data_IF_408228347851
#
_entry.id   IF_408228347851
#
_cell.length_a   1.000
_cell.length_b   1.000
_cell.length_c   1.000
_cell.angle_alpha   90.00
_cell.angle_beta   90.00
_cell.angle_gamma   90.00
#
_symmetry.space_group_name_H-M   'P 1'
#
loop_
_entity.id
_entity.type
_entity.pdbx_description
1 polymer ?
#
# COMPACT_ATOMS: atom_id res chain seq x y z
N UNK A 1 40.17 -30.68 -0.06
CA UNK A 1 40.33 -29.36 -0.24
C UNK A 1 40.42 -28.80 1.13
N UNK A 2 41.81 -28.23 1.71
CA UNK A 2 41.79 -27.92 2.98
C UNK A 2 41.91 -26.40 2.61
N UNK A 3 40.36 -25.99 3.80
CA UNK A 3 40.00 -24.31 3.56
C UNK A 3 41.48 -23.63 4.71
N UNK A 4 42.45 -22.83 4.10
CA UNK A 4 43.37 -22.12 4.86
C UNK A 4 42.27 -21.34 5.61
N UNK A 5 43.13 -21.01 7.08
CA UNK A 5 42.39 -20.09 8.17
C UNK A 5 42.45 -18.26 7.57
N UNK A 6 43.25 -18.26 6.31
CA UNK A 6 43.06 -16.78 5.93
C UNK A 6 42.11 -17.01 4.79
N UNK A 7 41.63 -17.98 3.89
CA UNK A 7 40.33 -17.97 3.37
C UNK A 7 38.78 -17.58 4.25
N UNK A 8 38.85 -18.27 5.34
CA UNK A 8 37.83 -18.28 6.19
C UNK A 8 37.72 -16.66 6.68
N UNK A 9 38.72 -16.02 7.27
CA UNK A 9 38.76 -14.72 7.69
C UNK A 9 38.14 -13.51 6.25
N UNK A 10 38.65 -14.10 5.47
CA UNK A 10 38.30 -13.06 4.04
C UNK A 10 36.59 -13.43 3.46
N UNK A 11 36.09 -14.28 3.99
CA UNK A 11 34.84 -14.71 3.69
C UNK A 11 33.94 -14.06 4.67
N UNK A 12 33.96 -14.32 5.98
CA UNK A 12 33.56 -13.87 7.32
C UNK A 12 33.70 -12.18 7.13
N UNK A 13 35.14 -11.13 6.47
CA UNK A 13 34.81 -10.09 6.15
C UNK A 13 33.83 -9.51 5.39
N UNK A 14 33.62 -10.49 4.29
CA UNK A 14 32.59 -10.26 3.10
C UNK A 14 30.82 -10.04 3.65
N UNK A 15 30.63 -10.59 4.45
CA UNK A 15 29.33 -10.87 5.16
C UNK A 15 28.60 -10.00 5.87
N UNK A 16 29.78 -9.05 6.25
CA UNK A 16 29.46 -7.64 7.24
C UNK A 16 29.40 -6.76 6.25
N UNK A 17 29.15 -6.58 5.37
CA UNK A 17 29.50 -5.80 4.05
C UNK A 17 27.59 -5.77 3.59
N UNK A 18 26.96 -6.95 3.48
CA UNK A 18 25.98 -7.29 3.16
C UNK A 18 24.56 -6.62 3.54
N UNK A 19 24.80 -6.42 5.31
CA UNK A 19 23.92 -5.84 6.12
C UNK A 19 23.79 -4.43 6.39
N UNK A 20 24.42 -3.98 5.42
CA UNK A 20 24.65 -2.10 5.62
C UNK A 20 23.36 -1.77 4.14
N UNK A 21 22.86 -2.63 3.66
CA UNK A 21 21.95 -2.46 2.35
C UNK A 21 20.54 -1.97 2.82
N UNK A 22 20.02 -2.04 4.15
CA UNK A 22 18.35 -2.08 4.28
C UNK A 22 18.53 -0.75 5.22
N UNK A 23 18.96 0.26 4.45
CA UNK A 23 19.06 1.83 4.71
C UNK A 23 17.43 1.93 5.03
N UNK A 24 16.39 1.24 6.01
CA UNK A 24 15.37 2.39 6.62
C UNK A 24 15.42 3.04 8.17
N UNK A 25 15.19 4.46 7.71
CA UNK A 25 15.63 4.98 8.86
C UNK A 25 15.64 6.63 8.58
N UNK A 26 15.47 7.26 9.70
CA UNK A 26 15.72 8.97 9.27
C UNK A 26 17.16 9.17 8.40
N UNK A 27 16.83 9.79 7.42
CA UNK A 27 18.10 9.78 6.63
C UNK A 27 18.37 9.27 5.39
N UNK A 28 17.40 8.33 5.30
CA UNK A 28 17.49 7.14 4.08
C UNK A 28 16.94 7.86 3.08
N UNK A 29 17.04 7.06 1.83
CA UNK A 29 16.02 7.75 0.61
C UNK A 29 15.04 6.73 0.74
N UNK A 30 14.48 6.38 1.81
CA UNK A 30 13.14 5.45 1.58
C UNK A 30 12.10 6.21 1.33
N UNK A 31 12.09 7.65 1.90
CA UNK A 31 10.62 8.16 1.79
C UNK A 31 10.32 8.40 0.30
N UNK A 32 11.50 9.19 -0.38
CA UNK A 32 11.88 9.69 -1.42
C UNK A 32 11.40 8.63 -2.38
N UNK A 33 11.79 7.34 -2.06
CA UNK A 33 11.26 6.34 -2.80
C UNK A 33 9.90 5.81 -3.17
N UNK A 34 9.56 6.20 -1.95
CA UNK A 34 7.88 5.83 -1.69
C UNK A 34 7.11 6.77 -2.57
N UNK A 35 7.42 8.53 -2.44
CA UNK A 35 6.80 8.97 -2.81
C UNK A 35 6.66 8.89 -4.43
N UNK A 36 7.98 9.03 -5.03
CA UNK A 36 7.83 8.61 -6.40
C UNK A 36 7.05 7.47 -6.96
N UNK A 37 6.72 6.58 -6.24
CA UNK A 37 5.90 5.55 -6.37
C UNK A 37 4.30 5.77 -6.05
N UNK A 38 4.11 6.37 -5.00
CA UNK A 38 2.68 7.17 -4.72
C UNK A 38 2.36 8.37 -6.32
N UNK A 39 2.90 9.08 -6.02
CA UNK A 39 3.07 10.38 -7.59
C UNK A 39 2.59 9.51 -8.86
N UNK A 40 3.14 8.08 -9.43
CA UNK A 40 2.90 7.69 -10.38
C UNK A 40 2.05 6.67 -10.07
N UNK A 41 1.29 5.70 -9.08
CA UNK A 41 -0.09 5.31 -8.41
C UNK A 41 -1.21 6.59 -9.07
N UNK A 42 -0.90 7.26 -8.30
CA UNK A 42 -1.88 8.47 -8.27
C UNK A 42 -2.06 9.03 -9.97
N UNK A 43 -1.30 9.52 -10.20
CA UNK A 43 -1.37 9.66 -11.74
C UNK A 43 -2.09 8.56 -12.95
N UNK A 44 -1.55 7.50 -12.81
CA UNK A 44 -1.91 6.23 -12.92
C UNK A 44 -3.67 6.30 -12.89
N UNK A 45 -4.05 6.31 -11.83
CA UNK A 45 -5.74 6.45 -10.99
C UNK A 45 -6.44 7.71 -11.40
N UNK A 46 -5.93 9.09 -12.02
CA UNK A 46 -6.33 9.99 -12.08
C UNK A 46 -6.43 10.07 -13.75
N UNK A 47 -5.29 9.58 -14.69
CA UNK A 47 -5.97 9.24 -15.82
C UNK A 47 -6.30 8.39 -16.41
N UNK A 48 -6.43 7.00 -15.87
CA UNK A 48 -6.91 5.69 -16.59
C UNK A 48 -9.10 6.15 -15.41
N UNK A 49 -8.76 6.81 -14.43
CA UNK A 49 -10.43 6.51 -13.96
C UNK A 49 -10.35 8.20 -13.37
N UNK A 50 -10.98 8.88 -14.20
CA UNK A 50 -10.84 10.16 -13.69
C UNK A 50 -11.96 10.80 -12.38
N UNK A 51 -12.77 9.87 -12.01
CA UNK A 51 -13.56 9.97 -10.81
C UNK A 51 -12.76 10.26 -10.22
N UNK A 52 -11.62 9.23 -9.75
CA UNK A 52 -10.64 9.50 -8.51
C UNK A 52 -10.12 10.52 -8.36
N UNK A 53 -9.93 11.72 -9.20
CA UNK A 53 -8.97 13.23 -9.15
C UNK A 53 -10.41 13.61 -7.93
N UNK A 54 -11.64 13.57 -8.84
CA UNK A 54 -13.03 14.24 -8.00
C UNK A 54 -12.90 13.92 -6.75
N UNK A 55 -12.98 12.18 -6.36
CA UNK A 55 -13.19 11.68 -5.04
C UNK A 55 -11.91 12.09 -4.08
N UNK A 56 -10.43 12.29 -4.85
CA UNK A 56 -9.54 13.01 -4.13
C UNK A 56 -9.86 14.55 -3.56
N UNK A 57 -10.21 15.03 -4.27
CA UNK A 57 -10.78 16.36 -3.85
C UNK A 57 -11.21 16.89 -3.11
N UNK A 58 -12.13 15.77 -2.81
CA UNK A 58 -13.13 15.39 -1.72
C UNK A 58 -12.73 15.09 -0.26
N UNK A 59 -11.78 14.26 -0.41
CA UNK A 59 -11.51 13.21 0.88
C UNK A 59 -10.62 14.34 1.62
N UNK A 60 -10.24 14.56 2.68
CA UNK A 60 -9.94 14.91 4.02
C UNK A 60 -8.21 14.54 3.70
N UNK A 61 -8.07 13.31 3.19
CA UNK A 61 -7.06 12.61 3.04
C UNK A 61 -6.75 11.11 2.20
N UNK A 62 -5.74 10.99 1.56
CA UNK A 62 -5.94 9.67 0.88
C UNK A 62 -4.66 9.03 0.94
N UNK A 63 -4.48 7.51 1.38
CA UNK A 63 -3.44 6.80 1.67
C UNK A 63 -3.62 6.02 0.42
N UNK A 64 -2.52 6.10 -0.25
CA UNK A 64 -2.31 4.92 -1.61
C UNK A 64 -0.90 4.19 -0.92
N UNK A 65 -1.26 3.11 -1.24
CA UNK A 65 -0.46 1.70 -1.60
C UNK A 65 0.06 1.68 -2.66
N UNK A 66 1.23 1.74 -3.03
CA UNK A 66 1.17 1.78 -4.55
C UNK A 66 1.59 -0.03 -5.40
N UNK A 67 2.04 -0.24 -3.92
CA UNK A 67 2.70 -2.12 -4.22
C UNK A 67 1.92 -2.92 -3.22
N UNK A 68 1.43 -4.08 -3.32
CA UNK A 68 1.36 -5.13 -2.43
C UNK A 68 1.60 -5.88 -3.22
N UNK A 69 2.15 -6.94 -2.37
CA UNK A 69 2.99 -8.04 -2.63
C UNK A 69 2.54 -9.10 -2.12
N UNK A 70 1.50 -9.54 -2.40
CA UNK A 70 1.10 -11.21 -2.04
C UNK A 70 1.56 -12.22 -2.20
N UNK A 71 1.86 -12.95 -1.40
CA UNK A 71 3.00 -14.54 -1.74
C UNK A 71 2.38 -15.85 -0.60
N UNK A 72 2.42 -16.93 -1.23
CA UNK A 72 1.73 -17.74 -0.23
C UNK A 72 1.72 -19.87 -1.29
N UNK A 73 1.90 -20.53 -0.01
CA UNK A 73 1.51 -21.70 -0.62
C UNK A 73 0.38 -22.14 0.70
N UNK A 74 -0.87 -21.83 0.46
CA UNK A 74 -2.12 -22.44 1.55
C UNK A 74 -1.94 -21.75 2.64
N UNK A 75 -0.63 -20.98 3.24
CA UNK A 75 -0.59 -19.96 4.03
C UNK A 75 0.08 -18.63 3.81
N UNK A 76 -0.44 -17.54 3.33
CA UNK A 76 0.59 -16.90 2.55
C UNK A 76 0.03 -15.30 3.55
N UNK A 77 1.24 -14.13 3.02
CA UNK A 77 0.82 -12.71 3.71
C UNK A 77 0.78 -11.97 2.91
N UNK A 78 0.78 -10.57 2.82
CA UNK A 78 0.49 -9.40 1.84
C UNK A 78 1.57 -8.27 2.44
N UNK A 79 2.25 -8.01 1.61
CA UNK A 79 3.34 -6.53 2.09
C UNK A 79 3.56 -5.31 1.20
N UNK A 80 3.11 -4.52 1.81
CA UNK A 80 3.58 -3.40 0.74
C UNK A 80 3.71 -1.87 1.51
N UNK A 81 4.07 -0.42 1.28
CA UNK A 81 4.71 0.35 1.77
C UNK A 81 3.91 1.91 0.92
N UNK A 82 3.48 2.79 1.55
CA UNK A 82 2.62 3.98 1.24
C UNK A 82 3.24 5.30 1.55
N UNK A 83 2.63 5.96 1.36
CA UNK A 83 2.28 7.53 2.09
C UNK A 83 0.57 7.86 1.80
N UNK A 84 0.58 8.77 3.11
CA UNK A 84 -0.68 9.22 3.27
C UNK A 84 -0.69 10.67 2.99
N UNK A 85 -1.32 11.22 1.93
CA UNK A 85 -1.57 12.46 1.37
C UNK A 85 -2.66 13.17 1.48
N UNK A 86 -2.45 14.58 2.20
CA UNK A 86 -3.30 15.49 2.31
C UNK A 86 -2.96 16.55 1.35
N UNK A 87 -3.93 17.19 1.11
CA UNK A 87 -3.82 18.42 -0.21
C UNK A 87 -2.52 18.23 -0.56
N UNK A 88 -2.38 16.64 -1.32
CA UNK A 88 -1.55 16.54 -2.55
C UNK A 88 0.16 16.39 -1.86
N UNK A 89 -0.48 16.72 -0.43
CA UNK A 89 1.56 16.46 0.68
C UNK A 89 1.81 15.28 1.35
N UNK A 90 2.52 14.46 0.96
CA UNK A 90 2.97 13.63 2.25
C UNK A 90 3.23 14.06 3.27
N UNK A 91 2.07 13.50 4.49
CA UNK A 91 2.08 13.69 5.98
C UNK A 91 2.78 12.61 6.81
N UNK A 92 2.64 11.31 5.75
CA UNK A 92 2.75 10.15 6.85
C UNK A 92 2.96 9.00 5.90
N UNK A 93 3.97 8.21 6.68
CA UNK A 93 4.26 6.68 5.64
C UNK A 93 3.52 5.82 6.02
N UNK A 94 3.22 4.70 5.75
CA UNK A 94 2.77 3.52 6.45
C UNK A 94 2.96 2.38 5.52
N UNK A 95 3.03 1.23 6.50
CA UNK A 95 3.18 -0.34 6.13
C UNK A 95 1.64 -0.79 5.85
N UNK A 96 1.24 -1.63 4.94
CA UNK A 96 0.38 -2.61 4.78
C UNK A 96 0.78 -3.96 4.68
N UNK A 97 0.24 -4.72 5.70
CA UNK A 97 0.43 -6.09 6.16
C UNK A 97 -1.01 -6.89 6.38
N UNK A 98 -1.17 -7.94 5.54
CA UNK A 98 -2.33 -9.01 5.07
C UNK A 98 -1.93 -9.96 5.76
N UNK A 99 -2.45 -10.96 6.74
CA UNK A 99 -2.17 -12.45 6.49
C UNK A 99 -3.37 -12.54 5.56
N UNK A 100 -2.90 -14.06 4.66
CA UNK A 100 -3.77 -14.33 3.78
C UNK A 100 -4.12 -16.20 3.91
N UNK A 101 -4.79 -16.92 3.87
CA UNK A 101 -5.25 -18.42 4.31
C UNK A 101 -5.88 -18.49 2.84
N UNK A 102 -5.51 -19.41 1.91
CA UNK A 102 -6.16 -19.92 0.73
C UNK A 102 -5.43 -20.76 0.03
N UNK A 103 -6.03 -21.50 -1.13
CA UNK A 103 -5.25 -22.33 -1.92
C UNK A 103 -4.50 -21.69 -3.30
N UNK A 104 -3.78 -20.24 -3.27
CA UNK A 104 -3.91 -19.66 -3.99
C UNK A 104 -1.83 -19.89 -3.82
N UNK A 105 -1.60 -20.36 -5.34
CA UNK A 105 -0.20 -20.89 -5.11
C UNK A 105 0.30 -19.55 -6.42
N UNK A 106 1.28 -18.89 -6.33
CA UNK A 106 2.34 -17.56 -6.63
C UNK A 106 2.41 -16.77 -5.88
N UNK A 107 2.23 -15.48 -6.44
CA UNK A 107 2.76 -14.15 -6.37
C UNK A 107 1.87 -13.40 -6.93
N UNK A 108 1.20 -12.82 -6.03
CA UNK A 108 0.02 -11.38 -6.70
C UNK A 108 0.32 -9.91 -6.33
N UNK A 109 0.80 -9.68 -6.89
CA UNK A 109 0.24 -7.75 -7.16
C UNK A 109 -0.74 -6.68 -7.39
N UNK A 110 -1.10 -6.13 -6.50
CA UNK A 110 -2.10 -5.27 -6.27
C UNK A 110 -1.39 -3.89 -5.68
N UNK A 111 -2.31 -2.69 -6.20
CA UNK A 111 -2.49 -1.40 -5.80
C UNK A 111 -3.68 -1.43 -4.87
N UNK A 112 -3.72 -0.31 -3.66
CA UNK A 112 -5.09 -0.01 -3.48
C UNK A 112 -4.91 1.88 -3.04
N UNK A 113 -6.01 2.02 -2.99
CA UNK A 113 -5.75 3.87 -2.47
C UNK A 113 -7.32 4.02 -1.45
N UNK A 114 -6.84 4.53 -0.60
CA UNK A 114 -8.08 4.67 0.92
C UNK A 114 -8.25 5.78 0.94
N UNK A 115 -9.15 6.51 0.68
CA UNK A 115 -10.17 7.90 0.51
C UNK A 115 -10.60 8.03 1.89
N UNK A 116 -10.31 9.03 2.26
CA UNK A 116 -10.78 9.26 3.89
C UNK A 116 -12.17 10.15 3.62
N UNK A 117 -12.94 10.30 3.61
CA UNK A 117 -13.91 11.51 3.28
C UNK A 117 -14.33 12.64 4.22
N UNK A 118 -14.20 12.20 5.54
CA UNK A 118 -14.23 12.79 6.96
C UNK A 118 -13.54 12.88 7.51
N UNK A 119 -12.98 14.49 8.33
CA UNK A 119 -11.95 14.51 9.06
C UNK A 119 -12.07 13.50 10.30
N UNK A 120 -13.13 13.14 10.41
CA UNK A 120 -12.81 11.85 12.10
C UNK A 120 -12.31 10.85 11.57
N UNK A 121 -12.88 9.82 9.96
CA UNK A 121 -12.28 8.93 9.50
C UNK A 121 -10.87 8.88 9.76
N UNK A 122 -10.24 10.09 9.22
CA UNK A 122 -8.75 9.92 8.95
C UNK A 122 -8.00 10.50 10.13
N UNK A 123 -9.00 11.31 11.16
CA UNK A 123 -8.40 11.53 12.44
C UNK A 123 -8.09 9.78 13.01
N UNK A 124 -9.19 8.93 12.88
CA UNK A 124 -8.98 7.75 13.99
C UNK A 124 -8.16 6.83 13.40
N UNK A 125 -7.95 6.94 11.59
CA UNK A 125 -6.87 6.32 11.24
C UNK A 125 -5.25 6.56 11.56
N UNK A 126 -4.89 7.79 11.92
CA UNK A 126 -3.82 8.52 12.32
C UNK A 126 -3.93 8.27 13.29
N UNK A 127 -4.74 8.56 14.44
CA UNK A 127 -4.70 8.02 16.07
C UNK A 127 -4.15 7.12 16.37
N UNK A 128 -4.42 6.03 15.36
CA UNK A 128 -4.60 4.53 15.94
C UNK A 128 -3.06 3.98 15.67
N UNK A 129 -2.49 3.21 16.66
CA UNK A 129 -1.40 2.92 16.56
C UNK A 129 -1.39 1.29 15.51
N UNK A 130 -2.27 1.00 14.96
CA UNK A 130 -2.08 0.15 13.61
C UNK A 130 -3.68 0.23 13.46
N UNK A 131 -4.27 0.47 12.62
CA UNK A 131 -5.31 0.65 11.70
C UNK A 131 -6.03 -0.81 11.23
N UNK A 132 -6.54 -1.32 11.26
CA UNK A 132 -7.36 -2.59 10.28
C UNK A 132 -8.19 -2.29 9.73
N UNK A 133 -8.66 -2.69 8.51
CA UNK A 133 -9.39 -2.75 7.40
C UNK A 133 -10.69 -3.48 7.55
N UNK A 134 -11.88 -2.59 7.95
CA UNK A 134 -12.75 -3.62 8.35
C UNK A 134 -13.39 -4.48 7.55
N UNK A 135 -14.22 -5.50 7.26
CA UNK A 135 -15.31 -6.07 6.57
C UNK A 135 -16.31 -5.84 5.82
N UNK A 136 -16.19 -4.30 6.67
CA UNK A 136 -18.17 -3.79 6.26
C UNK A 136 -17.34 -2.41 5.13
N UNK A 137 -15.99 -2.46 4.95
CA UNK A 137 -15.30 -1.29 3.77
C UNK A 137 -16.15 -1.15 2.68
N UNK A 138 -16.40 0.11 2.14
CA UNK A 138 -16.99 0.02 0.93
C UNK A 138 -15.79 0.31 -0.16
N UNK A 139 -16.23 -0.25 -1.31
CA UNK A 139 -15.49 -0.15 -2.29
C UNK A 139 -16.02 0.84 -3.67
N UNK A 140 -15.46 1.49 -4.16
CA UNK A 140 -15.72 2.29 -5.46
C UNK A 140 -15.10 1.08 -6.72
N UNK A 141 -15.77 0.43 -8.05
CA UNK A 141 -15.52 0.15 -8.48
C UNK A 141 -15.94 0.92 -9.85
N UNK A 142 -14.98 0.40 -11.12
CA UNK A 142 -15.02 1.07 -12.41
C UNK A 142 -15.45 0.28 -13.33
N UNK A 143 -16.80 0.67 -14.76
CA UNK A 143 -17.05 0.27 -15.81
C UNK A 143 -15.43 0.35 -16.57
N UNK A 144 -16.22 -0.63 -17.96
CA UNK A 144 -14.98 -1.00 -18.91
C UNK A 144 -14.15 0.32 -19.47
N UNK A 145 -15.69 1.80 -19.26
CA UNK A 145 -14.91 2.80 -19.73
C UNK A 145 -14.22 3.54 -18.94
N UNK A 146 -13.87 2.85 -17.53
CA UNK A 146 -12.92 3.88 -16.61
C UNK A 146 -13.91 4.71 -15.59
N UNK A 147 -14.99 4.66 -15.84
CA UNK A 147 -16.32 5.53 -15.16
C UNK A 147 -16.25 4.84 -13.85
N UNK A 148 -16.02 5.67 -12.58
CA UNK A 148 -16.20 4.87 -10.92
C UNK A 148 -17.78 4.83 -10.99
N UNK A 149 -18.40 3.75 -10.80
CA UNK A 149 -19.59 3.59 -10.16
C UNK A 149 -19.63 3.55 -8.66
N UNK A 150 -20.48 4.09 -7.83
CA UNK A 150 -20.46 4.05 -6.45
C UNK A 150 -22.25 3.93 -6.50
N UNK A 151 -22.71 3.46 -5.63
CA UNK A 151 -23.68 3.33 -5.14
C UNK A 151 -23.67 4.26 -4.02
N UNK A 152 -25.45 4.72 -3.49
CA UNK A 152 -25.48 5.75 -2.59
C UNK A 152 -24.85 5.50 -0.89
N UNK A 153 -24.06 3.93 -0.69
CA UNK A 153 -23.86 3.81 0.13
C UNK A 153 -22.28 4.07 0.09
N UNK A 154 -21.92 3.39 -0.63
CA UNK A 154 -20.50 3.64 -0.81
C UNK A 154 -20.29 5.16 -1.22
N UNK A 155 -20.78 6.23 -1.73
CA UNK A 155 -20.42 7.33 -1.66
C UNK A 155 -20.75 8.31 -0.47
N UNK A 156 -21.48 7.45 0.48
CA UNK A 156 -21.56 8.30 1.73
C UNK A 156 -20.83 7.57 2.26
N UNK A 157 -20.12 6.29 2.42
CA UNK A 157 -19.13 6.07 3.41
C UNK A 157 -17.79 6.63 3.83
N UNK A 158 -17.33 6.81 5.01
CA UNK A 158 -16.19 7.47 5.57
C UNK A 158 -15.29 7.58 5.00
N UNK A 159 -14.91 5.53 4.33
CA UNK A 159 -13.65 5.68 4.20
C UNK A 159 -14.33 4.94 2.83
N UNK A 160 -13.69 5.09 1.33
CA UNK A 160 -13.84 4.47 0.26
C UNK A 160 -12.36 3.94 -0.04
N UNK A 161 -12.69 2.71 -0.40
CA UNK A 161 -11.44 1.57 -1.33
C UNK A 161 -11.63 1.74 -2.53
N UNK A 162 -10.30 1.94 -3.51
CA UNK A 162 -10.28 0.99 -4.65
C UNK A 162 -9.00 0.13 -4.69
N UNK A 163 -8.97 -1.23 -5.13
CA UNK A 163 -8.43 -1.89 -5.38
C UNK A 163 -7.77 -2.14 -6.79
N UNK A 164 -6.41 -2.16 -6.95
CA UNK A 164 -6.12 -2.00 -8.59
C UNK A 164 -4.76 -2.65 -8.71
N UNK A 165 -4.87 -3.30 -10.42
CA UNK A 165 -3.44 -3.76 -10.90
C UNK A 165 -3.24 -3.20 -11.51
N UNK A 166 -2.25 -3.56 -12.51
CA UNK A 166 -1.87 -3.05 -13.94
C UNK A 166 -2.80 -3.09 -14.79
N UNK A 167 -3.53 -3.84 -15.00
CA UNK A 167 -4.86 -4.28 -15.97
C UNK A 167 -5.98 -3.37 -15.82
N UNK A 168 -6.17 -2.52 -14.56
CA UNK A 168 -6.70 -1.87 -14.06
C UNK A 168 -7.71 -2.35 -12.71
N UNK A 169 -8.99 -1.38 -12.22
CA UNK A 169 -9.59 -2.13 -10.91
C UNK A 169 -9.97 -3.53 -10.84
N UNK A 170 -9.27 -4.13 -9.90
CA UNK A 170 -9.87 -5.72 -9.75
C UNK A 170 -11.29 -5.82 -8.54
N UNK A 171 -11.97 -6.20 -9.47
CA UNK A 171 -13.41 -6.69 -8.96
C UNK A 171 -13.39 -7.97 -8.08
N UNK A 172 -14.26 -7.51 -6.57
CA UNK A 172 -13.97 -8.55 -6.16
C UNK A 172 -12.88 -8.39 -5.06
N UNK A 173 -12.29 -7.49 -5.39
CA UNK A 173 -10.49 -7.89 -4.39
C UNK A 173 -10.69 -6.49 -3.32
N UNK A 174 -10.72 -7.67 -2.12
CA UNK A 174 -10.97 -6.91 -0.65
C UNK A 174 -9.62 -6.86 0.08
N UNK A 175 -9.39 -5.52 0.75
CA UNK A 175 -8.17 -5.25 1.76
C UNK A 175 -8.65 -4.92 3.00
N UNK A 176 -9.65 -5.98 2.96
CA UNK A 176 -10.55 -6.44 4.89
C UNK A 176 -9.18 -7.15 5.49
N UNK A 177 -9.00 -7.36 6.51
CA UNK A 177 -8.31 -7.64 7.69
C UNK A 177 -6.58 -6.94 7.33
N UNK A 178 -6.55 -5.94 6.69
CA UNK A 178 -5.15 -5.53 6.27
C UNK A 178 -5.06 -4.43 7.09
N UNK A 179 -3.62 -4.96 7.69
CA UNK A 179 -3.76 -3.88 9.08
C UNK A 179 -2.25 -2.57 8.31
N UNK A 180 -2.89 -1.34 8.70
CA UNK A 180 -1.65 -0.15 8.49
C UNK A 180 -0.92 0.27 9.52
N UNK A 181 0.19 0.52 9.86
CA UNK A 181 0.84 0.97 10.21
C UNK A 181 2.07 1.83 9.89
N UNK A 182 2.15 3.05 11.18
CA UNK A 182 3.09 3.80 10.46
C UNK A 182 4.18 3.62 10.56
N UNK A 183 5.31 4.54 9.84
CA UNK A 183 6.70 3.55 9.56
C UNK A 183 7.02 4.94 9.35
N UNK A 184 8.57 4.91 9.60
CA UNK A 184 9.84 5.80 9.30
C UNK A 184 10.82 5.51 7.92
N UNK A 185 10.37 5.60 6.81
CA UNK A 185 11.13 4.85 5.42
C UNK A 185 12.88 4.98 5.62
#
# INVERSE_FOLDING_TARGET
MTATRRGFLLAMAGATGALAACGNGVGSNGGATIDARVDATRDFLFKRYPGTHDLASRASGVLYIPLMTEAGLGLGGAYGRGALRINDVTVDYYSAVKASAGLQIGVQQAAHALFFMTPEALQEFRSSDGWAAGADMKYAVADEGGTLQMDTTTSLAPVIALVFGQAGLMVGASIAGTKYTRIIP
#
